data_IF_560413184419
#
_entry.id   IF_560413184419
#
_cell.length_a   1.000
_cell.length_b   1.000
_cell.length_c   1.000
_cell.angle_alpha   90.00
_cell.angle_beta   90.00
_cell.angle_gamma   90.00
#
_symmetry.space_group_name_H-M   'P 1'
#
loop_
_entity.id
_entity.type
_entity.pdbx_description
1 polymer ?
#
# COMPACT_ATOMS: atom_id res chain seq x y z
N UNK A 1 3.49 24.13 21.16
CA UNK A 1 2.57 22.78 20.04
C UNK A 1 1.34 24.38 19.77
N UNK A 2 1.69 23.84 18.25
CA UNK A 2 0.53 24.62 17.61
C UNK A 2 -1.09 24.75 18.39
N UNK A 3 -1.49 25.62 18.11
CA UNK A 3 -3.22 25.85 18.34
C UNK A 3 -4.07 25.87 17.30
N UNK A 4 -3.86 25.54 16.03
CA UNK A 4 -4.70 25.14 14.81
C UNK A 4 -3.31 24.98 13.93
N UNK A 5 -4.03 23.75 13.22
CA UNK A 5 -3.01 23.24 12.42
C UNK A 5 -3.82 23.06 10.73
N UNK A 6 -3.54 23.62 9.78
CA UNK A 6 -4.24 23.91 7.95
C UNK A 6 -3.45 22.84 7.51
N UNK A 7 -3.76 21.58 6.82
CA UNK A 7 -2.89 20.88 5.91
C UNK A 7 -3.18 21.82 4.51
N UNK A 8 -2.07 21.86 3.60
CA UNK A 8 -2.24 22.34 2.01
C UNK A 8 -3.05 21.34 1.68
N UNK A 9 -4.62 21.74 0.55
CA UNK A 9 -4.95 20.87 -0.27
C UNK A 9 -4.51 20.33 -1.03
N UNK A 10 -4.50 18.66 -1.24
CA UNK A 10 -4.23 17.62 -1.95
C UNK A 10 -2.74 17.69 -1.60
N UNK A 11 -2.11 18.24 -0.60
CA UNK A 11 -0.63 18.19 -0.29
C UNK A 11 -0.30 18.20 1.28
N UNK A 12 -1.44 17.95 2.03
CA UNK A 12 -1.47 17.99 3.20
C UNK A 12 -0.87 16.86 3.82
N UNK A 13 -0.45 15.54 3.45
CA UNK A 13 0.02 14.13 3.25
C UNK A 13 -0.22 13.45 2.44
N UNK A 14 0.77 13.08 1.65
CA UNK A 14 1.37 12.30 0.92
C UNK A 14 2.09 10.72 1.21
N UNK A 15 1.42 9.47 1.14
CA UNK A 15 2.34 8.73 1.43
C UNK A 15 2.04 7.40 0.02
N UNK A 16 2.86 7.08 -0.46
CA UNK A 16 2.90 5.50 -1.46
C UNK A 16 3.80 4.77 -0.65
N UNK A 17 3.24 3.47 -0.44
CA UNK A 17 3.93 2.15 -0.40
C UNK A 17 3.71 1.24 -1.61
N UNK A 18 5.22 1.32 -1.74
CA UNK A 18 5.28 -0.39 -2.99
C UNK A 18 5.64 -1.46 -2.55
N UNK A 19 5.49 -2.41 -2.32
CA UNK A 19 6.21 -3.91 -2.16
C UNK A 19 5.89 -4.70 -3.50
N UNK A 20 7.48 -5.38 -3.86
CA UNK A 20 7.24 -6.10 -5.05
C UNK A 20 8.32 -7.50 -4.31
N UNK A 21 8.03 -8.68 -4.65
CA UNK A 21 8.68 -9.69 -4.54
C UNK A 21 10.27 -9.94 -5.68
N UNK A 22 9.53 -8.98 -6.40
CA UNK A 22 11.22 -8.39 -7.38
C UNK A 22 11.48 -6.90 -7.62
N UNK A 23 12.40 -6.42 -7.87
CA UNK A 23 12.75 -5.32 -8.49
C UNK A 23 12.61 -4.85 -9.86
N UNK A 24 12.52 -4.12 -10.16
CA UNK A 24 12.52 -3.35 -11.86
C UNK A 24 13.39 -3.98 -12.39
N UNK A 25 14.77 -4.10 -12.19
CA UNK A 25 15.70 -4.00 -12.79
C UNK A 25 16.01 -6.21 -12.87
N UNK A 26 15.20 -6.84 -11.86
CA UNK A 26 15.07 -8.48 -12.13
C UNK A 26 13.90 -8.59 -12.79
N UNK A 27 13.15 -7.66 -13.34
CA UNK A 27 11.58 -7.70 -14.20
C UNK A 27 12.25 -7.11 -15.32
N UNK A 28 13.13 -6.66 -15.84
CA UNK A 28 13.75 -5.55 -17.02
C UNK A 28 14.88 -5.77 -16.86
N UNK A 29 15.40 -6.07 -18.72
CA UNK A 29 16.52 -5.77 -19.39
C UNK A 29 17.19 -4.76 -20.08
N UNK A 30 17.81 -4.65 -19.97
CA UNK A 30 18.54 -3.57 -21.05
C UNK A 30 19.42 -4.19 -22.51
N UNK A 31 17.85 -3.83 -23.66
CA UNK A 31 18.28 -4.13 -25.04
C UNK A 31 19.15 -3.48 -26.06
N UNK A 32 19.95 -4.33 -26.67
CA UNK A 32 21.58 -3.67 -27.26
C UNK A 32 20.80 -1.60 -27.95
N UNK A 33 19.42 -1.86 -28.09
CA UNK A 33 18.93 -0.46 -28.78
C UNK A 33 18.44 0.60 -27.04
N UNK A 34 18.82 0.47 -26.13
CA UNK A 34 18.23 0.85 -24.62
C UNK A 34 17.15 0.77 -24.42
N UNK A 35 16.19 -0.24 -25.46
CA UNK A 35 14.97 -0.60 -24.94
C UNK A 35 14.82 -1.31 -23.95
N UNK A 36 13.80 -1.31 -23.06
CA UNK A 36 13.47 -2.26 -21.88
C UNK A 36 12.69 -3.31 -22.26
N UNK A 37 13.48 -4.17 -21.98
CA UNK A 37 12.84 -5.94 -22.29
C UNK A 37 12.61 -6.73 -21.02
N UNK A 38 11.16 -7.47 -20.50
CA UNK A 38 11.34 -7.94 -19.85
C UNK A 38 11.85 -9.49 -19.83
N UNK A 39 12.57 -9.21 -18.24
CA UNK A 39 13.28 -10.93 -18.53
C UNK A 39 12.80 -11.78 -17.98
N UNK A 40 11.60 -11.79 -18.38
CA UNK A 40 10.91 -13.42 -18.30
C UNK A 40 11.39 -14.71 -17.90
N UNK A 41 12.69 -15.04 -18.01
CA UNK A 41 13.57 -16.49 -17.92
C UNK A 41 14.12 -15.99 -16.30
N UNK A 42 14.24 -15.14 -15.94
CA UNK A 42 14.85 -15.30 -14.21
C UNK A 42 13.27 -14.92 -13.18
N UNK A 43 12.75 -14.75 -13.76
CA UNK A 43 11.51 -14.36 -12.70
C UNK A 43 11.28 -15.54 -11.48
N UNK A 44 10.86 -17.01 -12.13
CA UNK A 44 10.58 -17.91 -11.19
C UNK A 44 11.58 -18.11 -10.32
N UNK A 45 13.13 -17.67 -10.56
CA UNK A 45 14.04 -17.88 -9.60
C UNK A 45 13.80 -17.04 -7.88
N UNK A 46 13.01 -15.71 -8.16
CA UNK A 46 12.41 -14.70 -7.43
C UNK A 46 11.44 -14.60 -6.56
N UNK A 47 10.63 -15.55 -7.14
CA UNK A 47 9.24 -15.65 -6.46
C UNK A 47 8.94 -16.86 -5.44
N UNK A 48 8.26 -17.11 -4.29
CA UNK A 48 8.06 -18.06 -3.29
C UNK A 48 6.79 -17.98 -3.47
N UNK A 49 5.87 -18.77 -3.23
CA UNK A 49 4.09 -18.93 -2.74
C UNK A 49 3.57 -17.98 -2.26
N UNK A 50 4.42 -17.25 -1.40
CA UNK A 50 3.85 -16.61 -0.06
C UNK A 50 4.06 -15.07 -0.28
N UNK A 51 4.88 -14.54 -1.69
CA UNK A 51 5.28 -13.06 -2.18
C UNK A 51 3.89 -12.72 -3.02
N UNK A 52 4.09 -11.37 -2.69
CA UNK A 52 2.74 -10.65 -3.12
C UNK A 52 2.81 -9.22 -3.66
N UNK A 53 2.83 -8.43 -4.72
CA UNK A 53 2.77 -7.38 -5.23
C UNK A 53 1.53 -6.40 -4.31
N UNK A 54 2.03 -5.46 -3.67
CA UNK A 54 1.62 -4.32 -3.20
C UNK A 54 1.56 -3.07 -3.15
N UNK A 55 0.53 -2.60 -3.36
CA UNK A 55 0.49 -0.95 -3.38
C UNK A 55 -0.73 -0.63 -2.67
N UNK A 56 0.05 0.64 -1.63
CA UNK A 56 -0.49 1.35 -0.82
C UNK A 56 0.04 3.10 -1.08
N UNK A 57 -1.53 3.57 -1.19
CA UNK A 57 -1.36 5.65 -1.75
C UNK A 57 -2.51 5.66 -0.78
N UNK A 58 -2.22 7.02 -0.21
CA UNK A 58 -2.55 7.49 0.53
C UNK A 58 -2.73 8.96 0.33
N UNK A 59 -3.83 10.09 -0.06
CA UNK A 59 -3.06 11.41 -0.10
C UNK A 59 -4.33 12.42 0.53
N UNK A 60 -3.93 12.93 1.36
CA UNK A 60 -4.89 13.45 2.20
C UNK A 60 -5.30 15.21 1.54
N UNK A 61 -6.37 14.85 1.27
CA UNK A 61 -7.62 16.37 0.05
C UNK A 61 -7.54 17.49 0.95
N UNK A 62 -7.48 17.45 2.16
CA UNK A 62 -7.47 18.87 2.98
C UNK A 62 -7.35 18.26 4.72
N UNK A 63 -7.19 18.89 5.76
CA UNK A 63 -6.97 18.68 7.01
C UNK A 63 -7.11 20.09 8.16
N UNK A 64 -7.85 20.13 9.14
CA UNK A 64 -8.03 20.93 9.99
C UNK A 64 -7.87 20.48 11.13
N UNK A 65 -7.38 20.93 11.97
CA UNK A 65 -7.40 20.96 13.42
C UNK A 65 -7.06 22.03 14.43
N UNK A 66 -7.44 21.86 15.63
CA UNK A 66 -7.10 23.05 16.54
C UNK A 66 -7.69 22.58 18.10
N UNK A 67 -6.88 23.32 18.76
CA UNK A 67 -7.10 22.74 20.54
C UNK A 67 -7.95 23.30 21.27
N UNK A 68 -8.90 22.42 22.01
CA UNK A 68 -10.32 22.67 22.36
C UNK A 68 -10.03 23.19 24.04
N UNK A 69 -10.82 24.34 24.41
CA UNK A 69 -10.44 24.80 25.45
C UNK A 69 -9.29 25.41 26.36
N UNK A 70 -9.21 25.60 27.48
CA UNK A 70 -8.49 26.08 28.29
C UNK A 70 -7.41 25.76 28.53
N UNK A 71 -8.16 24.85 29.58
CA UNK A 71 -7.72 24.04 30.58
C UNK A 71 -7.65 22.27 30.21
N UNK A 72 -8.32 21.58 29.38
CA UNK A 72 -8.26 20.83 28.76
C UNK A 72 -7.08 20.84 27.27
N UNK A 73 -6.08 19.67 27.16
CA UNK A 73 -5.40 19.56 26.49
C UNK A 73 -5.80 18.79 24.93
N UNK A 74 -7.64 18.70 24.98
CA UNK A 74 -8.04 18.64 24.03
C UNK A 74 -7.78 18.99 22.65
N UNK A 75 -7.14 18.28 21.51
CA UNK A 75 -7.13 18.28 19.87
C UNK A 75 -7.73 17.88 19.37
N UNK A 76 -8.83 18.80 18.55
CA UNK A 76 -9.81 18.21 17.41
C UNK A 76 -9.45 18.62 16.52
N UNK A 77 -9.59 17.51 15.37
CA UNK A 77 -9.36 17.59 13.94
C UNK A 77 -10.60 16.77 13.04
N UNK A 78 -10.54 17.38 11.71
CA UNK A 78 -11.55 17.09 10.47
C UNK A 78 -10.17 16.88 9.39
N UNK A 79 -10.57 16.23 8.18
CA UNK A 79 -9.95 15.60 6.91
C UNK A 79 -10.73 14.71 5.65
N UNK A 80 -10.00 14.77 5.09
CA UNK A 80 -10.60 13.94 4.09
C UNK A 80 -9.71 13.20 3.41
N UNK A 81 -9.52 12.24 2.70
CA UNK A 81 -7.95 11.13 2.38
C UNK A 81 -8.63 10.54 1.33
N UNK A 82 -8.24 10.31 0.23
CA UNK A 82 -8.05 8.88 -0.86
C UNK A 82 -7.68 8.01 -0.44
N UNK A 83 -7.90 6.54 -0.21
CA UNK A 83 -6.90 5.96 0.14
C UNK A 83 -6.90 4.94 -1.24
N UNK A 84 -5.99 4.20 -1.66
CA UNK A 84 -5.47 3.18 -2.96
C UNK A 84 -4.53 1.69 -2.40
N UNK A 85 -5.56 0.94 -1.80
CA UNK A 85 -4.43 -0.34 -1.71
C UNK A 85 -4.87 -1.38 -2.87
N UNK A 86 -3.90 -1.87 -3.42
CA UNK A 86 -3.88 -3.19 -4.29
C UNK A 86 -3.01 -4.67 -3.41
N UNK A 87 -3.25 -5.46 -3.45
CA UNK A 87 -2.57 -6.74 -3.72
C UNK A 87 -3.02 -7.68 -4.39
N UNK A 88 -1.41 -8.25 -5.45
CA UNK A 88 -1.79 -9.49 -6.47
C UNK A 88 -0.87 -9.94 -5.79
N UNK A 89 -1.11 -11.34 -5.94
CA UNK A 89 -0.55 -12.49 -5.76
C UNK A 89 -0.72 -13.57 -6.59
N UNK A 90 0.21 -14.00 -7.38
CA UNK A 90 0.39 -15.05 -8.12
C UNK A 90 1.29 -15.67 -7.77
N UNK A 91 0.91 -17.85 -7.76
CA UNK A 91 1.29 -18.54 -7.65
C UNK A 91 2.72 -18.96 -8.57
N UNK A 92 3.55 -19.80 -7.65
CA UNK A 92 4.54 -19.85 -8.55
C UNK A 92 4.99 -20.83 -9.69
N UNK A 93 3.69 -21.50 -9.81
CA UNK A 93 3.77 -22.70 -10.78
C UNK A 93 3.41 -21.63 -12.23
N UNK A 94 1.97 -20.86 -11.84
CA UNK A 94 1.72 -19.96 -12.52
C UNK A 94 2.75 -18.84 -13.02
N UNK A 95 3.87 -18.63 -12.37
CA UNK A 95 4.37 -17.42 -13.04
C UNK A 95 6.05 -18.67 -14.18
N UNK A 96 5.97 -20.03 -13.29
CA UNK A 96 7.17 -21.04 -14.16
C UNK A 96 5.85 -21.35 -15.16
N UNK A 97 4.70 -21.19 -15.40
CA UNK A 97 4.29 -21.59 -16.83
C UNK A 97 4.54 -19.85 -17.76
N UNK A 98 4.15 -19.12 -17.20
CA UNK A 98 4.11 -17.78 -18.12
C UNK A 98 5.99 -17.58 -18.76
N UNK A 99 6.87 -18.00 -18.22
CA UNK A 99 8.29 -17.74 -18.42
C UNK A 99 9.19 -18.74 -18.81
N UNK A 100 8.69 -19.98 -18.62
CA UNK A 100 9.30 -21.24 -19.05
C UNK A 100 8.42 -21.94 -20.54
N UNK A 101 6.74 -21.54 -20.64
CA UNK A 101 6.19 -21.75 -21.37
C UNK A 101 5.77 -23.23 -21.13
N UNK A 102 5.30 -24.21 -22.60
CA UNK A 102 4.27 -25.22 -21.96
C UNK A 102 5.16 -25.99 -22.31
N UNK A 103 6.25 -25.92 -23.11
CA UNK A 103 6.66 -27.28 -23.29
C UNK A 103 7.43 -28.47 -22.75
N UNK A 104 7.61 -27.63 -21.37
CA UNK A 104 8.25 -28.32 -20.04
C UNK A 104 6.99 -28.94 -19.59
N UNK A 105 5.99 -28.91 -19.75
CA UNK A 105 4.70 -28.83 -18.95
C UNK A 105 4.04 -30.08 -19.28
N UNK A 106 4.22 -30.47 -21.03
CA UNK A 106 3.73 -31.39 -21.91
C UNK A 106 3.00 -32.62 -21.32
N UNK A 107 1.71 -33.16 -21.29
CA UNK A 107 1.04 -33.69 -20.62
C UNK A 107 0.85 -34.15 -19.11
N UNK A 108 1.17 -32.60 -18.55
CA UNK A 108 1.00 -32.85 -17.40
C UNK A 108 0.25 -32.07 -16.49
N UNK A 109 -0.97 -31.94 -15.33
CA UNK A 109 -1.60 -31.36 -15.32
C UNK A 109 -0.89 -30.08 -14.43
N UNK A 110 -0.98 -29.03 -14.52
CA UNK A 110 -0.37 -27.79 -13.84
C UNK A 110 -1.98 -26.94 -13.32
N UNK A 111 -1.31 -26.95 -11.88
CA UNK A 111 -2.79 -26.20 -11.05
C UNK A 111 -2.34 -24.93 -10.57
N UNK A 112 -2.35 -23.94 -11.07
CA UNK A 112 -2.79 -21.82 -10.76
C UNK A 112 -3.37 -22.19 -9.23
N UNK A 113 -3.24 -22.54 -8.08
CA UNK A 113 -4.19 -22.04 -6.87
C UNK A 113 -3.73 -21.35 -6.27
N UNK A 114 -4.47 -20.29 -5.56
CA UNK A 114 -3.87 -19.59 -4.79
C UNK A 114 -3.84 -17.93 -5.30
N UNK A 115 -3.97 -17.89 -6.38
CA UNK A 115 -3.43 -16.24 -7.17
C UNK A 115 -5.08 -15.68 -6.37
N UNK A 116 -4.75 -14.76 -6.24
CA UNK A 116 -5.58 -13.22 -5.87
C UNK A 116 -5.06 -12.15 -6.24
N UNK A 117 -6.36 -10.95 -6.68
CA UNK A 117 -6.17 -9.92 -7.07
C UNK A 117 -7.51 -8.67 -5.82
N UNK A 118 -6.52 -8.09 -5.32
CA UNK A 118 -7.55 -7.47 -4.23
C UNK A 118 -7.42 -5.68 -4.36
N UNK A 119 -8.25 -5.10 -5.16
CA UNK A 119 -8.01 -3.51 -5.26
C UNK A 119 -8.72 -2.89 -4.47
N UNK A 120 -8.55 -1.54 -3.67
CA UNK A 120 -10.12 -1.10 -3.01
C UNK A 120 -9.33 0.58 -3.17
N UNK A 121 -10.27 1.17 -3.86
CA UNK A 121 -10.15 3.12 -3.92
C UNK A 121 -11.61 3.56 -3.16
N UNK A 122 -10.77 4.05 -2.10
CA UNK A 122 -12.11 4.73 -1.09
C UNK A 122 -11.95 6.03 -0.52
N UNK A 123 -12.78 6.86 -0.90
CA UNK A 123 -12.75 7.95 0.17
C UNK A 123 -12.85 8.05 1.50
N UNK A 124 -12.19 8.53 2.41
CA UNK A 124 -12.46 8.31 3.88
C UNK A 124 -12.46 9.92 4.52
N UNK A 125 -13.73 10.21 4.79
CA UNK A 125 -13.83 11.86 5.47
C UNK A 125 -14.21 11.19 6.88
N UNK A 126 -13.00 12.20 8.14
CA UNK A 126 -13.09 11.65 9.45
C UNK A 126 -12.87 12.88 10.21
N UNK A 127 -13.28 12.66 11.23
CA UNK A 127 -13.12 13.35 12.85
C UNK A 127 -12.43 12.72 13.19
N UNK A 128 -11.88 13.75 14.24
CA UNK A 128 -11.10 13.02 15.75
C UNK A 128 -11.37 14.07 16.35
N UNK A 129 -10.42 13.38 17.46
CA UNK A 129 -10.18 14.05 18.73
C UNK A 129 -8.96 13.44 19.93
N UNK A 130 -7.99 13.72 20.35
CA UNK A 130 -7.19 13.52 21.12
C UNK A 130 -7.05 14.33 22.30
N UNK A 131 -6.58 13.57 23.63
CA UNK A 131 -7.01 14.69 25.16
C UNK A 131 -5.85 13.98 25.78
N UNK A 132 -5.14 14.71 26.33
CA UNK A 132 -3.97 14.52 27.68
C UNK A 132 -5.26 14.28 28.82
N UNK A 133 -5.28 13.01 29.03
CA UNK A 133 -6.05 12.52 29.71
C UNK A 133 -5.39 13.29 31.59
N UNK A 134 -3.67 12.87 31.44
CA UNK A 134 -3.02 13.46 32.73
C UNK A 134 -1.83 13.97 31.73
N UNK A 135 -0.44 14.17 32.68
CA UNK A 135 0.73 14.40 32.40
C UNK A 135 1.28 13.49 31.75
N UNK A 136 0.89 11.88 31.83
CA UNK A 136 1.72 10.86 31.34
C UNK A 136 1.01 10.74 30.29
N UNK A 137 -0.20 10.27 30.34
CA UNK A 137 -1.28 9.30 29.37
C UNK A 137 -1.95 10.40 28.40
N UNK A 138 -1.67 10.29 27.25
CA UNK A 138 -2.42 10.77 25.87
C UNK A 138 -3.47 9.93 25.18
N UNK A 139 -4.65 9.96 25.12
CA UNK A 139 -5.77 8.94 24.25
C UNK A 139 -6.11 10.00 23.02
N UNK A 140 -6.47 9.05 21.95
CA UNK A 140 -7.08 10.36 20.83
C UNK A 140 -7.86 8.59 20.26
N UNK A 141 -8.79 9.17 19.85
CA UNK A 141 -9.61 8.20 18.30
C UNK A 141 -10.38 9.46 17.44
N UNK A 142 -10.21 8.47 16.20
CA UNK A 142 -10.85 8.77 15.23
C UNK A 142 -11.87 8.18 14.22
N UNK A 143 -12.95 8.51 14.03
CA UNK A 143 -13.91 8.38 13.50
C UNK A 143 -14.20 8.40 11.72
N UNK A 144 -14.51 7.35 11.01
CA UNK A 144 -14.76 7.71 9.33
C UNK A 144 -15.77 6.77 9.04
N UNK A 145 -16.05 8.01 7.87
CA UNK A 145 -17.00 7.91 7.39
C UNK A 145 -16.23 7.21 5.79
N UNK A 146 -16.41 6.57 5.08
CA UNK A 146 -16.08 5.60 4.06
C UNK A 146 -16.93 5.90 2.91
N UNK A 147 -16.58 6.26 1.47
CA UNK A 147 -17.01 5.92 0.40
C UNK A 147 -15.89 5.30 -0.87
N UNK A 148 -17.13 3.92 -1.02
CA UNK A 148 -16.54 3.12 -1.89
C UNK A 148 -16.01 3.59 -3.30
N UNK A 149 -14.96 3.88 -3.92
CA UNK A 149 -14.45 4.93 -5.27
C UNK A 149 -14.79 3.11 -6.28
N UNK A 150 -14.16 2.07 -5.99
CA UNK A 150 -13.66 1.05 -6.98
C UNK A 150 -13.23 0.06 -6.21
N UNK A 151 -13.89 -1.02 -6.47
CA UNK A 151 -12.84 -2.41 -5.75
C UNK A 151 -13.23 -3.45 -6.47
N UNK A 152 -11.59 -4.73 -6.96
CA UNK A 152 -12.42 -5.71 -7.63
C UNK A 152 -11.50 -7.22 -6.23
N UNK A 153 -12.43 -7.98 -5.79
CA UNK A 153 -12.03 -8.54 -4.67
C UNK A 153 -12.05 -10.48 -5.48
N UNK A 154 -11.29 -10.69 -5.64
CA UNK A 154 -10.82 -12.56 -6.07
C UNK A 154 -11.14 -13.49 -4.83
N UNK A 155 -12.52 -14.07 -4.38
CA UNK A 155 -12.55 -14.91 -3.64
C UNK A 155 -11.77 -16.07 -4.30
N UNK A 156 -12.26 -16.57 -4.93
CA UNK A 156 -11.56 -17.62 -5.86
C UNK A 156 -10.95 -17.69 -7.09
N UNK A 157 -9.78 -18.11 -7.85
CA UNK A 157 -9.01 -17.29 -8.78
C UNK A 157 -8.36 -18.72 -9.05
N UNK A 158 -8.75 -19.95 -9.07
CA UNK A 158 -8.35 -21.20 -9.68
C UNK A 158 -8.12 -21.53 -11.07
N UNK A 159 -6.80 -21.69 -11.66
CA UNK A 159 -6.67 -21.92 -13.21
C UNK A 159 -5.83 -23.10 -13.06
N UNK A 160 -6.40 -24.22 -14.25
CA UNK A 160 -5.33 -25.24 -14.13
C UNK A 160 -5.26 -25.57 -16.02
N UNK A 161 -3.93 -25.96 -16.41
CA UNK A 161 -3.46 -26.54 -17.62
C UNK A 161 -3.14 -27.60 -17.82
N UNK A 162 -3.38 -28.12 -18.97
CA UNK A 162 -3.30 -29.46 -19.69
C UNK A 162 -2.52 -29.22 -20.83
N UNK A 163 -1.55 -29.48 -21.42
CA UNK A 163 -1.05 -29.69 -22.70
C UNK A 163 -0.56 -30.85 -23.47
N UNK A 164 -1.57 -31.51 -24.60
CA UNK A 164 -1.47 -32.90 -24.74
C UNK A 164 -0.52 -32.60 -26.26
N UNK A 165 0.71 -33.36 -26.04
CA UNK A 165 1.43 -33.58 -27.10
C UNK A 165 1.13 -34.23 -27.93
N UNK A 166 0.23 -35.25 -27.82
CA UNK A 166 -0.65 -36.03 -29.33
C UNK A 166 -1.53 -35.37 -29.71
N UNK A 167 -2.24 -34.32 -29.60
CA UNK A 167 -3.23 -33.73 -30.02
C UNK A 167 -3.46 -33.32 -31.11
N UNK A 168 -4.60 -33.05 -32.05
CA UNK A 168 -4.45 -32.70 -33.18
C UNK A 168 -5.37 -31.60 -33.41
N UNK A 169 -5.10 -30.15 -33.43
CA UNK A 169 -3.60 -29.59 -33.99
C UNK A 169 -2.59 -30.01 -32.66
N UNK A 170 -1.66 -29.99 -32.97
CA UNK A 170 -0.20 -30.31 -32.31
C UNK A 170 -0.16 -29.10 -30.78
N UNK A 171 0.02 -29.77 -29.66
CA UNK A 171 -0.05 -29.20 -28.36
C UNK A 171 -1.69 -28.33 -27.77
N UNK A 172 -2.43 -28.98 -28.32
CA UNK A 172 -3.59 -28.21 -27.66
C UNK A 172 -3.84 -28.29 -26.00
N UNK A 173 -4.25 -27.26 -25.39
CA UNK A 173 -4.15 -27.00 -24.29
C UNK A 173 -5.57 -26.78 -24.22
N UNK A 174 -5.92 -27.51 -22.96
CA UNK A 174 -6.60 -27.49 -21.84
C UNK A 174 -6.79 -26.84 -20.86
N UNK A 175 -7.68 -25.66 -20.63
CA UNK A 175 -7.58 -25.02 -19.49
C UNK A 175 -8.88 -25.11 -18.51
N UNK A 176 -8.52 -25.53 -17.31
CA UNK A 176 -9.64 -25.77 -15.83
C UNK A 176 -9.94 -24.15 -15.76
N UNK A 177 -10.95 -23.33 -15.05
CA UNK A 177 -10.81 -22.20 -14.72
C UNK A 177 -12.14 -22.62 -13.31
N UNK A 178 -11.97 -22.30 -11.97
CA UNK A 178 -12.90 -21.97 -11.02
C UNK A 178 -12.33 -20.56 -10.79
N UNK A 179 -13.46 -19.54 -10.84
CA UNK A 179 -12.74 -18.12 -10.02
C UNK A 179 -14.39 -17.76 -9.54
N UNK A 180 -14.55 -17.01 -8.84
CA UNK A 180 -15.26 -15.78 -8.04
C UNK A 180 -14.57 -14.49 -8.23
N UNK A 181 -14.78 -13.24 -9.17
CA UNK A 181 -14.36 -11.88 -8.89
C UNK A 181 -15.62 -11.36 -9.00
N UNK A 182 -15.30 -10.37 -7.58
CA UNK A 182 -16.56 -9.22 -7.50
C UNK A 182 -15.94 -7.95 -7.61
N UNK A 183 -16.80 -7.25 -8.39
CA UNK A 183 -16.24 -5.87 -8.89
C UNK A 183 -17.02 -4.78 -8.49
N UNK A 184 -16.75 -3.53 -8.13
CA UNK A 184 -17.49 -2.63 -7.78
C UNK A 184 -17.24 -1.05 -8.66
N UNK A 185 -17.75 -0.17 -8.86
CA UNK A 185 -17.43 1.47 -8.95
C UNK A 185 -16.75 1.10 -10.45
N UNK A 186 -16.74 -0.13 -11.53
CA UNK A 186 -15.57 0.05 -12.90
C UNK A 186 -16.38 0.22 -13.97
N UNK A 187 -18.06 0.25 -14.00
CA UNK A 187 -18.78 0.71 -14.36
C UNK A 187 -18.70 2.68 -15.22
N UNK A 188 -18.75 2.68 -16.15
CA UNK A 188 -19.44 4.10 -15.98
C UNK A 188 -20.49 4.60 -15.83
N UNK A 189 -21.31 3.74 -15.54
CA UNK A 189 -22.76 3.76 -14.79
C UNK A 189 -22.89 4.14 -13.58
N UNK A 190 -21.75 3.58 -12.96
CA UNK A 190 -21.70 3.58 -11.22
C UNK A 190 -21.22 4.74 -10.72
N UNK A 191 -22.38 4.88 -9.53
CA UNK A 191 -22.65 6.01 -8.37
C UNK A 191 -21.75 5.97 -7.41
N UNK A 192 -20.49 6.18 -6.98
CA UNK A 192 -19.63 6.07 -5.95
C UNK A 192 -20.23 6.38 -4.51
N UNK A 193 -20.82 7.10 -5.15
CA UNK A 193 -21.56 7.95 -3.33
C UNK A 193 -22.76 6.89 -2.85
N UNK A 194 -23.13 5.99 -3.28
CA UNK A 194 -24.19 4.61 -2.87
C UNK A 194 -23.17 3.45 -2.46
N UNK A 195 -21.53 3.47 -2.52
CA UNK A 195 -20.73 2.62 -1.97
C UNK A 195 -20.47 3.14 -0.48
N UNK A 196 -21.10 3.14 0.82
CA UNK A 196 -20.99 3.34 2.10
C UNK A 196 -19.95 2.59 3.09
N UNK A 197 -19.24 2.93 3.86
CA UNK A 197 -18.64 2.37 5.06
C UNK A 197 -18.41 2.99 5.81
N UNK A 198 -17.86 2.46 6.85
CA UNK A 198 -17.36 2.78 8.67
C UNK A 198 -16.12 2.43 9.26
N UNK A 199 -15.05 3.25 10.04
CA UNK A 199 -14.61 2.99 10.13
C UNK A 199 -13.89 3.57 11.99
N UNK A 200 -13.11 3.25 12.30
CA UNK A 200 -12.56 3.64 13.91
C UNK A 200 -11.11 3.64 14.03
N UNK A 201 -10.03 4.39 14.19
CA UNK A 201 -9.14 3.96 14.61
C UNK A 201 -8.78 4.85 16.07
N UNK A 202 -7.99 3.91 16.75
CA UNK A 202 -7.84 4.26 18.11
C UNK A 202 -6.12 4.54 18.57
N UNK A 203 -5.62 4.67 19.11
CA UNK A 203 -4.42 5.16 19.81
C UNK A 203 -4.28 6.17 21.38
N UNK A 204 -3.33 5.57 21.80
CA UNK A 204 -2.60 5.87 23.09
C UNK A 204 -1.11 6.20 22.72
N UNK A 205 -0.55 7.39 24.02
CA UNK A 205 0.56 7.56 24.32
C UNK A 205 0.90 7.27 25.80
N UNK A 206 1.59 6.96 26.48
CA UNK A 206 2.10 6.98 27.78
C UNK A 206 3.42 7.26 28.10
N UNK A 207 3.90 8.44 28.68
CA UNK A 207 4.98 8.96 28.88
C UNK A 207 5.76 8.32 30.08
N UNK A 208 6.59 7.19 30.59
CA UNK A 208 7.01 6.68 31.54
C UNK A 208 7.45 7.40 32.24
N UNK A 209 8.45 8.16 31.78
CA UNK A 209 9.42 9.28 32.64
C UNK A 209 9.47 10.14 31.66
N UNK A 210 11.20 11.40 31.19
CA UNK A 210 11.35 12.37 30.33
C UNK A 210 12.00 11.38 29.74
N UNK A 211 12.22 10.55 29.77
CA UNK A 211 13.11 9.60 28.31
C UNK A 211 12.25 8.49 27.63
N UNK A 212 11.24 8.17 28.39
CA UNK A 212 10.59 7.08 27.56
C UNK A 212 9.43 7.34 27.34
N UNK A 213 8.87 7.20 26.43
CA UNK A 213 7.34 6.91 25.89
C UNK A 213 6.98 5.52 25.12
N UNK A 214 5.85 5.32 25.64
CA UNK A 214 5.10 4.06 24.80
C UNK A 214 3.69 4.44 23.96
N UNK A 215 3.97 3.84 22.82
CA UNK A 215 2.57 4.17 21.93
C UNK A 215 2.47 2.98 21.90
N UNK A 216 0.28 3.02 21.15
CA UNK A 216 -0.20 1.91 21.08
C UNK A 216 -0.87 2.53 19.89
N UNK A 217 -1.34 2.01 18.49
CA UNK A 217 -2.47 2.47 17.70
C UNK A 217 -3.20 1.46 16.59
N UNK A 218 -4.23 1.56 16.87
CA UNK A 218 -4.67 0.60 15.61
C UNK A 218 -5.88 1.30 14.90
N UNK A 219 -5.15 1.12 13.18
CA UNK A 219 -6.08 2.12 12.48
C UNK A 219 -6.59 1.16 11.71
N UNK A 220 -7.60 1.58 10.42
CA UNK A 220 -8.53 1.16 9.81
C UNK A 220 -9.41 -0.17 10.64
N UNK A 221 -10.13 -0.10 11.72
CA UNK A 221 -11.41 -0.96 12.11
C UNK A 221 -12.19 -0.61 11.56
N UNK A 222 -13.00 -1.27 10.22
CA UNK A 222 -14.30 -1.18 9.93
C UNK A 222 -13.95 -1.66 8.36
N UNK A 223 -14.83 -1.51 7.45
CA UNK A 223 -15.38 -2.47 6.44
C UNK A 223 -16.64 -0.97 5.78
N UNK A 224 -16.21 -1.31 4.36
CA UNK A 224 -17.17 -1.04 3.19
C UNK A 224 -18.41 -1.95 2.88
N UNK A 225 -19.73 -1.56 2.59
CA UNK A 225 -20.51 -2.45 1.80
C UNK A 225 -20.79 -1.82 0.56
N UNK A 226 -20.61 -2.64 -0.53
CA UNK A 226 -20.65 -2.48 -2.07
C UNK A 226 -22.12 -3.10 -2.38
N UNK A 227 -22.69 -1.76 -2.72
CA UNK A 227 -24.12 -2.05 -3.41
C UNK A 227 -24.11 -2.59 -4.64
N UNK A 228 -25.25 -3.11 -5.13
CA UNK A 228 -25.73 -3.81 -5.83
C UNK A 228 -25.77 -3.38 -7.38
N UNK A 229 -26.28 -2.04 -7.59
CA UNK A 229 -26.41 -1.34 -8.63
C UNK A 229 -24.96 -0.63 -9.34
N UNK A 230 -23.71 -1.41 -8.10
CA UNK A 230 -22.39 -1.05 -9.14
C UNK A 230 -21.68 -2.08 -8.84
N UNK A 231 -22.29 -3.16 -8.83
CA UNK A 231 -21.47 -4.52 -8.86
C UNK A 231 -21.75 -5.52 -9.83
N UNK A 232 -20.69 -6.12 -10.37
CA UNK A 232 -20.96 -7.13 -10.93
C UNK A 232 -19.49 -8.23 -10.69
N UNK A 233 -20.44 -9.64 -10.72
CA UNK A 233 -19.61 -10.94 -10.24
C UNK A 233 -19.26 -11.50 -11.35
N UNK A 234 -18.47 -12.19 -11.90
CA UNK A 234 -17.79 -12.82 -12.34
C UNK A 234 -17.24 -14.09 -11.88
N UNK A 235 -18.56 -15.44 -12.51
CA UNK A 235 -18.11 -16.46 -11.87
C UNK A 235 -18.15 -17.68 -13.05
N UNK A 236 -17.63 -18.76 -12.60
CA UNK A 236 -17.79 -20.08 -13.52
C UNK A 236 -18.18 -20.41 -12.84
N UNK A 237 -19.60 -21.79 -13.47
CA UNK A 237 -20.28 -23.15 -12.77
C UNK A 237 -19.32 -24.10 -13.08
N UNK A 238 -19.05 -24.21 -11.46
CA UNK A 238 -17.90 -25.04 -11.36
C UNK A 238 -16.47 -24.98 -11.79
N UNK A 239 -16.01 -26.02 -12.16
CA UNK A 239 -14.61 -26.03 -13.04
C UNK A 239 -15.47 -25.96 -14.43
N UNK A 240 -14.82 -24.76 -15.42
CA UNK A 240 -14.75 -24.45 -16.85
C UNK A 240 -14.11 -25.16 -17.82
N UNK A 241 -14.18 -26.00 -18.41
CA UNK A 241 -12.98 -26.26 -19.56
C UNK A 241 -12.95 -25.66 -20.88
N UNK A 242 -11.68 -25.20 -21.24
CA UNK A 242 -11.58 -24.37 -22.05
C UNK A 242 -10.44 -24.96 -23.18
N UNK A 243 -10.61 -25.17 -24.42
CA UNK A 243 -9.65 -25.94 -25.67
C UNK A 243 -8.88 -24.76 -26.21
N UNK A 244 -7.89 -24.37 -25.99
CA UNK A 244 -6.70 -23.20 -26.62
C UNK A 244 -5.97 -24.04 -27.31
N UNK A 245 -6.13 -23.61 -29.00
CA UNK A 245 -5.32 -24.38 -30.18
C UNK A 245 -4.29 -23.59 -30.15
N UNK A 246 -3.00 -24.35 -29.71
CA UNK A 246 -1.49 -24.26 -29.05
C UNK A 246 -1.06 -22.45 -29.49
N UNK A 247 -0.54 -22.05 -28.55
CA UNK A 247 0.24 -20.88 -28.57
C UNK A 247 1.45 -21.24 -29.61
N UNK A 248 1.73 -20.75 -30.20
CA UNK A 248 2.91 -20.75 -31.75
C UNK A 248 3.91 -19.48 -30.74
N UNK A 249 4.65 -19.93 -29.96
CA UNK A 249 5.89 -19.15 -30.14
C UNK A 249 6.68 -18.62 -31.56
N UNK A 250 6.01 -17.35 -31.82
CA UNK A 250 6.32 -16.56 -32.90
C UNK A 250 8.42 -16.82 -32.43
N UNK A 251 8.94 -17.28 -33.87
CA UNK A 251 10.26 -17.23 -33.91
C UNK A 251 10.69 -15.79 -33.81
N UNK A 252 10.08 -14.77 -34.41
CA UNK A 252 10.64 -13.16 -34.59
C UNK A 252 10.12 -12.52 -33.31
N UNK A 253 11.71 -12.61 -32.68
CA UNK A 253 11.67 -11.72 -31.51
C UNK A 253 10.99 -9.94 -31.31
N UNK A 254 10.36 -9.71 -32.22
CA UNK A 254 9.92 -8.15 -32.27
C UNK A 254 8.20 -8.27 -31.97
N UNK A 255 7.70 -9.61 -31.69
CA UNK A 255 6.07 -9.57 -31.25
C UNK A 255 5.99 -9.08 -29.76
N UNK A 256 5.20 -8.16 -30.03
CA UNK A 256 5.07 -7.43 -28.34
C UNK A 256 3.85 -8.08 -27.53
N UNK A 257 4.96 -8.38 -26.21
CA UNK A 257 4.54 -9.44 -24.95
C UNK A 257 2.49 -8.78 -25.03
N UNK A 258 2.75 -7.22 -24.85
CA UNK A 258 1.64 -6.62 -24.44
C UNK A 258 0.33 -7.08 -25.56
N UNK A 259 0.44 -7.44 -26.92
CA UNK A 259 -0.67 -7.77 -27.70
C UNK A 259 -0.72 -9.57 -27.31
N UNK A 260 0.40 -10.24 -27.29
CA UNK A 260 -0.18 -11.56 -26.80
C UNK A 260 -0.47 -11.64 -26.06
N UNK A 261 -0.25 -10.68 -24.54
CA UNK A 261 -1.08 -11.14 -23.51
C UNK A 261 -2.41 -10.61 -23.66
N UNK A 262 -2.96 -9.31 -24.65
CA UNK A 262 -3.80 -8.60 -25.23
C UNK A 262 -4.94 -9.89 -25.81
N UNK A 263 -4.17 -10.10 -26.44
CA UNK A 263 -5.02 -11.72 -27.33
C UNK A 263 -5.12 -13.10 -26.54
N UNK A 264 -4.23 -13.50 -25.58
CA UNK A 264 -4.92 -14.50 -24.40
C UNK A 264 -5.73 -13.47 -23.92
N UNK A 265 -5.78 -12.87 -23.24
CA UNK A 265 -7.02 -12.20 -22.50
C UNK A 265 -8.51 -11.98 -23.30
N UNK A 266 -8.27 -11.36 -24.72
CA UNK A 266 -9.23 -11.57 -25.31
C UNK A 266 -9.91 -12.75 -25.71
N UNK A 267 -9.22 -13.83 -25.86
CA UNK A 267 -9.23 -15.47 -25.86
C UNK A 267 -9.87 -15.70 -24.71
N UNK A 268 -9.77 -15.46 -23.98
CA UNK A 268 -10.36 -16.03 -22.31
C UNK A 268 -11.32 -15.57 -22.22
N UNK A 269 -11.43 -14.19 -22.43
CA UNK A 269 -13.01 -13.18 -21.86
C UNK A 269 -13.99 -13.84 -22.58
N UNK A 270 -13.38 -14.52 -24.25
CA UNK A 270 -14.46 -14.36 -24.93
C UNK A 270 -15.25 -16.16 -25.42
N UNK A 271 -13.55 -17.05 -24.99
CA UNK A 271 -14.36 -18.70 -24.93
C UNK A 271 -14.97 -18.86 -23.12
N UNK A 272 -14.35 -17.97 -22.09
CA UNK A 272 -14.58 -18.15 -20.35
C UNK A 272 -16.42 -18.09 -20.71
N UNK A 273 -17.26 -17.12 -21.51
CA UNK A 273 -18.40 -16.70 -21.11
C UNK A 273 -19.17 -16.51 -19.49
N UNK A 274 -17.76 -15.88 -18.49
CA UNK A 274 -18.26 -15.92 -17.34
C UNK A 274 -19.81 -15.98 -17.11
N UNK A 275 -20.63 -16.42 -16.05
CA UNK A 275 -21.84 -16.04 -15.52
C UNK A 275 -21.42 -14.70 -14.74
N UNK A 276 -22.38 -14.03 -15.55
CA UNK A 276 -22.20 -12.04 -14.63
C UNK A 276 -23.46 -12.06 -14.00
N UNK A 277 -23.11 -11.93 -12.76
CA UNK A 277 -24.89 -11.45 -11.87
C UNK A 277 -24.41 -9.89 -11.09
N UNK A 278 -25.41 -9.76 -10.55
CA UNK A 278 -25.16 -8.76 -9.45
C UNK A 278 -25.79 -8.91 -7.42
N UNK A 279 -25.06 -8.29 -6.84
CA UNK A 279 -25.50 -8.60 -5.82
C UNK A 279 -24.97 -7.56 -4.65
N UNK A 280 -25.01 -7.57 -3.79
CA UNK A 280 -24.37 -6.20 -2.78
C UNK A 280 -23.33 -7.68 -1.80
N UNK A 281 -21.96 -6.84 -1.30
CA UNK A 281 -21.14 -7.51 -0.54
C UNK A 281 -20.38 -6.43 0.43
N UNK A 282 -19.38 -7.05 0.62
CA UNK A 282 -19.10 -6.17 1.83
C UNK A 282 -17.24 -6.89 2.50
N UNK A 283 -16.87 -5.44 1.84
CA UNK A 283 -15.06 -5.99 2.41
C UNK A 283 -14.38 -5.28 3.35
N UNK A 284 -14.01 -5.59 4.15
CA UNK A 284 -13.15 -5.29 5.87
C UNK A 284 -11.54 -4.86 5.10
N UNK A 285 -11.63 -3.49 5.84
CA UNK A 285 -10.47 -2.75 6.04
C UNK A 285 -9.73 -3.45 6.03
N UNK A 286 -8.39 -2.85 5.26
CA UNK A 286 -6.62 -3.26 6.02
C UNK A 286 -6.40 -2.80 7.17
N UNK A 287 -6.81 -3.60 8.38
CA UNK A 287 -6.45 -2.62 9.76
C UNK A 287 -5.22 -2.98 10.29
N UNK A 288 -4.22 -2.00 10.57
CA UNK A 288 -3.24 -2.06 10.93
C UNK A 288 -2.98 -2.08 12.27
N UNK A 289 -1.79 -1.92 13.22
CA UNK A 289 -1.46 -2.52 14.71
C UNK A 289 -0.09 -1.46 14.67
N UNK A 290 0.04 -0.65 15.49
CA UNK A 290 1.39 0.09 15.76
C UNK A 290 1.33 -0.15 17.30
N UNK A 291 3.32 -0.56 17.12
CA UNK A 291 3.63 -0.96 18.99
C UNK A 291 5.02 0.43 19.00
N UNK A 292 4.88 1.38 19.73
CA UNK A 292 6.12 2.12 19.53
C UNK A 292 7.01 2.84 20.78
N UNK A 293 8.17 2.54 20.62
CA UNK A 293 8.59 3.07 22.14
C UNK A 293 10.33 4.31 21.80
N UNK A 294 9.35 5.34 22.55
CA UNK A 294 10.46 5.84 21.92
C UNK A 294 11.81 7.04 23.31
N UNK A 295 12.89 6.58 23.33
CA UNK A 295 13.83 7.52 24.05
C UNK A 295 14.65 8.62 23.60
N UNK A 296 14.38 9.19 24.33
CA UNK A 296 15.16 10.99 24.89
C UNK A 296 16.47 11.09 24.87
N UNK A 297 17.21 10.49 24.43
CA UNK A 297 18.90 10.92 25.09
C UNK A 297 18.98 11.86 26.02
N UNK A 298 19.03 13.05 24.75
CA UNK A 298 18.50 14.70 25.05
C UNK A 298 17.97 15.18 24.30
N UNK A 299 18.25 17.16 24.42
CA UNK A 299 17.53 17.89 23.76
C UNK A 299 17.50 17.51 21.92
N UNK A 300 18.58 16.87 21.31
CA UNK A 300 18.92 17.03 20.09
C UNK A 300 18.69 15.62 19.51
N UNK A 301 19.04 14.54 20.23
CA UNK A 301 19.01 13.02 20.39
C UNK A 301 17.72 12.36 20.38
N UNK A 302 16.68 11.76 19.55
CA UNK A 302 15.89 10.81 20.24
C UNK A 302 15.96 9.15 19.68
N UNK A 303 15.90 8.18 19.83
CA UNK A 303 15.88 6.80 18.92
C UNK A 303 14.23 6.39 19.30
N UNK A 304 14.21 5.30 18.36
CA UNK A 304 12.79 4.82 18.46
C UNK A 304 12.65 3.27 18.08
N UNK A 305 11.97 2.62 18.73
CA UNK A 305 11.72 0.85 18.14
C UNK A 305 10.11 1.57 17.79
N UNK A 306 9.46 0.61 16.47
CA UNK A 306 8.70 0.51 16.27
C UNK A 306 8.31 -0.40 15.75
N UNK A 307 7.15 -1.75 15.57
CA UNK A 307 6.59 -2.89 15.07
C UNK A 307 5.08 -2.20 14.51
N UNK A 308 5.02 -2.73 13.33
CA UNK A 308 3.68 -2.61 13.02
C UNK A 308 3.60 -3.83 12.19
N UNK A 309 2.33 -4.37 12.28
CA UNK A 309 1.74 -5.06 11.67
C UNK A 309 0.47 -4.81 11.27
N UNK A 310 0.13 -4.75 9.47
CA UNK A 310 -0.92 -5.10 8.45
C UNK A 310 -1.38 -6.37 7.75
N UNK A 311 -2.75 -6.24 8.00
CA UNK A 311 -3.73 -7.61 7.31
C UNK A 311 -3.42 -6.55 5.99
N UNK A 312 -3.08 -8.17 5.02
CA UNK A 312 -2.62 -8.20 3.36
C UNK A 312 -3.02 -9.26 2.67
N UNK A 313 -3.90 -9.49 2.10
CA UNK A 313 -4.46 -10.19 1.76
C UNK A 313 -4.82 -11.25 2.95
N UNK A 314 -4.26 -12.88 2.35
CA UNK A 314 -4.30 -13.51 3.53
C UNK A 314 -3.31 -13.79 4.51
N UNK A 315 -2.42 -13.02 4.34
CA UNK A 315 -0.91 -12.78 5.17
C UNK A 315 -1.26 -11.28 6.16
N UNK A 316 0.11 -11.70 7.22
CA UNK A 316 0.24 -10.48 7.64
C UNK A 316 1.25 -9.88 7.20
N UNK A 317 1.94 -8.39 7.10
CA UNK A 317 3.19 -7.64 7.13
C UNK A 317 3.13 -7.31 8.67
N UNK A 318 4.49 -7.62 8.78
CA UNK A 318 4.79 -7.73 9.98
C UNK A 318 6.37 -5.93 9.70
N UNK A 319 6.49 -5.03 9.86
CA UNK A 319 7.37 -4.63 10.17
C UNK A 319 8.29 -4.19 11.68
N UNK A 320 9.62 -4.13 11.62
CA UNK A 320 10.65 -3.78 12.69
C UNK A 320 11.21 -2.61 12.35
N UNK A 321 10.92 -0.92 12.72
CA UNK A 321 11.38 -0.21 12.69
C UNK A 321 12.58 0.61 13.84
N UNK A 322 13.97 0.38 13.50
CA UNK A 322 14.46 1.12 14.50
C UNK A 322 14.84 2.61 13.88
N UNK A 323 14.85 3.82 14.90
CA UNK A 323 14.56 5.27 14.13
C UNK A 323 15.39 5.93 14.90
N UNK A 324 16.47 6.78 14.37
CA UNK A 324 16.87 8.26 14.72
C UNK A 324 16.31 9.24 14.28
N UNK A 325 16.56 10.27 15.42
CA UNK A 325 16.05 11.57 15.14
C UNK A 325 17.05 12.48 15.36
N UNK A 326 17.61 13.51 14.55
CA UNK A 326 18.72 14.47 15.14
C UNK A 326 17.87 16.03 14.83
N UNK A 327 17.74 16.82 15.77
CA UNK A 327 17.25 18.17 15.73
C UNK A 327 18.23 18.66 15.64
N UNK A 328 18.51 19.55 14.17
CA UNK A 328 19.67 20.20 13.63
C UNK A 328 19.51 21.14 14.84
N UNK A 329 18.65 22.14 14.53
CA UNK A 329 17.53 23.87 15.03
C UNK A 329 16.67 23.27 15.63
N UNK A 330 15.97 24.39 15.92
CA UNK A 330 14.33 24.52 16.39
C UNK A 330 13.51 24.16 15.83
N UNK A 331 14.28 24.49 14.05
CA UNK A 331 13.20 24.60 12.90
C UNK A 331 13.62 23.39 12.08
N UNK A 332 14.15 22.46 12.58
CA UNK A 332 15.18 21.60 11.46
C UNK A 332 15.44 20.40 12.11
N UNK A 333 15.17 19.28 11.64
CA UNK A 333 14.74 17.95 12.28
C UNK A 333 15.52 17.22 10.91
N UNK A 334 16.33 15.94 11.37
CA UNK A 334 16.86 14.63 10.57
C UNK A 334 16.66 13.49 11.23
N UNK A 335 16.48 12.64 10.38
CA UNK A 335 15.62 11.61 10.14
C UNK A 335 16.28 10.38 9.61
N UNK A 336 16.62 9.51 10.25
CA UNK A 336 17.62 7.92 9.76
C UNK A 336 16.89 6.82 10.62
N UNK A 337 16.33 5.91 9.92
CA UNK A 337 15.56 4.71 9.78
C UNK A 337 16.32 2.92 9.30
N UNK A 338 16.31 2.14 10.53
CA UNK A 338 16.75 0.77 10.05
C UNK A 338 15.14 0.69 9.93
N UNK A 339 14.75 -0.35 8.85
CA UNK A 339 13.52 -1.30 8.66
C UNK A 339 14.10 -2.58 8.84
N UNK A 340 13.37 -3.82 9.18
CA UNK A 340 13.25 -5.11 8.73
C UNK A 340 11.66 -5.30 8.27
N UNK A 341 11.65 -5.80 7.24
CA UNK A 341 10.21 -6.29 6.86
C UNK A 341 10.34 -7.39 5.94
N UNK A 342 9.57 -8.33 6.52
CA UNK A 342 9.25 -9.87 5.94
C UNK A 342 10.82 -10.67 5.44
N UNK A 343 11.56 -10.08 6.28
CA UNK A 343 13.20 -10.39 6.10
C UNK A 343 14.39 -9.70 5.27
N UNK A 344 13.63 -8.65 4.66
CA UNK A 344 14.10 -7.50 3.58
C UNK A 344 14.64 -6.34 4.32
N UNK A 345 15.62 -6.08 4.14
CA UNK A 345 16.28 -4.95 5.10
C UNK A 345 16.36 -3.58 4.54
N UNK A 346 16.17 -2.50 4.83
CA UNK A 346 16.17 -0.94 3.97
C UNK A 346 16.91 0.37 5.21
N UNK A 347 17.96 1.11 4.60
CA UNK A 347 17.47 2.43 5.46
C UNK A 347 17.08 3.51 4.97
N UNK A 348 16.03 4.05 5.63
CA UNK A 348 15.61 5.57 5.17
C UNK A 348 15.59 6.54 5.70
N UNK A 349 15.52 7.31 5.25
CA UNK A 349 15.94 9.00 5.71
C UNK A 349 15.12 9.76 5.37
N UNK A 350 15.12 10.69 6.44
CA UNK A 350 14.06 11.91 5.95
C UNK A 350 14.49 13.30 6.61
N UNK A 351 13.36 14.36 6.36
CA UNK A 351 13.88 15.63 7.31
C UNK A 351 12.27 16.12 7.56
N UNK A 352 12.37 16.89 8.96
CA UNK A 352 11.01 17.54 8.88
C UNK A 352 11.33 18.97 9.25
N UNK A 353 11.10 20.30 8.09
CA UNK A 353 11.44 21.79 8.28
C UNK A 353 10.14 22.28 8.61
N UNK A 354 10.34 23.10 9.87
CA UNK A 354 9.38 24.28 10.17
C UNK A 354 9.50 25.52 10.58
N UNK A 355 9.95 26.60 9.11
CA UNK A 355 10.22 27.82 9.71
C UNK A 355 9.06 28.39 9.76
N UNK A 356 9.35 29.22 10.49
CA UNK A 356 7.61 29.68 11.16
C UNK A 356 6.44 28.71 11.32
N UNK A 357 5.74 29.84 10.34
CA UNK A 357 4.15 29.14 10.64
C UNK A 357 4.10 27.88 9.79
N UNK A 358 5.09 27.34 8.60
CA UNK A 358 5.00 26.19 7.85
C UNK A 358 5.79 25.33 8.18
N UNK A 359 4.72 23.79 8.05
CA UNK A 359 5.98 22.79 8.12
C UNK A 359 6.20 21.88 7.17
N UNK A 360 6.70 21.70 6.79
CA UNK A 360 7.11 20.33 5.39
C UNK A 360 7.97 19.26 6.27
N UNK A 361 7.22 18.22 5.78
CA UNK A 361 8.21 16.96 5.93
C UNK A 361 8.55 16.27 4.45
N UNK A 362 9.55 15.52 4.66
CA UNK A 362 9.91 14.15 3.59
C UNK A 362 10.38 13.11 3.99
N UNK A 363 10.02 11.85 3.78
CA UNK A 363 10.75 10.64 4.03
C UNK A 363 10.57 9.53 3.27
N UNK A 364 11.86 9.22 2.96
CA UNK A 364 11.96 8.18 1.99
C UNK A 364 12.89 6.85 2.46
N UNK A 365 12.16 5.45 2.29
CA UNK A 365 12.97 4.71 2.47
C UNK A 365 13.33 3.98 1.63
N UNK A 366 14.48 2.96 1.99
CA UNK A 366 15.31 1.98 0.60
C UNK A 366 16.19 2.97 0.10
N UNK A 367 17.34 3.48 0.67
CA UNK A 367 18.09 4.31 0.99
C UNK A 367 20.09 3.23 0.38
N UNK A 368 19.47 1.76 0.85
CA UNK A 368 20.48 0.78 0.32
C UNK A 368 20.44 0.21 -1.20
N UNK A 369 19.22 0.41 -1.93
CA UNK A 369 19.02 -0.07 -3.06
C UNK A 369 20.58 1.20 -3.70
N UNK A 370 21.29 0.89 -4.28
CA UNK A 370 22.43 1.70 -5.14
C UNK A 370 21.60 2.43 -6.43
N UNK A 371 20.53 1.77 -6.85
CA UNK A 371 19.57 2.28 -7.77
C UNK A 371 18.15 2.21 -7.21
N UNK A 372 16.98 3.28 -7.43
CA UNK A 372 15.45 2.79 -7.27
C UNK A 372 15.07 2.00 -8.09
N UNK A 373 15.28 1.42 -8.91
CA UNK A 373 15.26 0.00 -9.89
C UNK A 373 15.26 -1.22 -9.19
N UNK A 374 16.22 -1.31 -8.47
CA UNK A 374 16.97 -2.40 -7.97
C UNK A 374 15.80 -2.68 -6.09
N UNK A 375 15.22 -1.62 -5.90
CA UNK A 375 14.28 -1.72 -4.52
C UNK A 375 12.73 -2.60 -4.84
N UNK A 376 12.88 -3.56 -4.31
CA UNK A 376 11.73 -4.58 -4.16
C UNK A 376 10.86 -3.69 -2.79
N UNK A 377 11.10 -2.98 -1.87
CA UNK A 377 10.50 -2.35 -1.84
C UNK A 377 10.69 -0.73 -1.75
N UNK A 378 9.86 0.54 -1.52
CA UNK A 378 9.75 1.41 -1.52
C UNK A 378 8.66 2.71 -0.91
N UNK A 379 8.84 3.21 0.24
CA UNK A 379 8.30 3.67 0.95
C UNK A 379 8.43 5.69 0.71
N UNK A 380 7.30 6.40 0.12
CA UNK A 380 8.15 7.75 0.03
C UNK A 380 6.51 8.29 1.00
N UNK A 381 7.06 9.50 1.44
CA UNK A 381 6.04 10.42 2.64
C UNK A 381 6.60 11.36 2.20
N UNK A 382 4.85 12.47 1.90
CA UNK A 382 5.67 13.88 2.28
C UNK A 382 4.25 14.65 2.60
N UNK A 383 4.58 15.84 3.32
CA UNK A 383 3.57 16.71 3.18
C UNK A 383 3.59 18.06 3.72
N UNK A 384 2.66 18.99 3.43
CA UNK A 384 2.76 20.32 3.61
C UNK A 384 1.57 20.84 5.17
N UNK A 385 2.05 21.53 5.84
CA UNK A 385 0.88 22.32 7.15
C UNK A 385 1.55 23.78 7.40
N UNK A 386 0.10 24.74 7.89
CA UNK A 386 0.25 25.72 8.19
C UNK A 386 0.26 25.33 9.69
N UNK A 387 0.85 25.81 10.78
CA UNK A 387 0.95 25.54 12.15
C UNK A 387 0.76 27.15 13.19
N UNK A 388 -0.05 27.32 13.43
CA UNK A 388 -0.75 28.71 13.81
C UNK A 388 -0.46 28.97 15.42
N UNK A 389 -0.31 29.77 16.29
CA UNK A 389 -0.09 29.89 17.40
C UNK A 389 0.71 29.03 18.18
N UNK A 390 1.70 28.56 17.36
CA UNK A 390 2.92 27.93 18.15
C UNK A 390 3.93 29.05 18.87
N UNK A 391 4.38 29.61 20.13
CA UNK A 391 5.46 30.00 20.49
C UNK A 391 6.45 30.06 19.98
N UNK A 392 6.72 31.05 19.67
CA UNK A 392 7.98 31.17 18.65
C UNK A 392 9.15 31.34 19.47
N UNK A 393 9.90 30.76 20.50
CA UNK A 393 11.26 30.94 21.05
C UNK A 393 11.81 32.31 20.50
N UNK A 394 11.79 33.41 20.70
CA UNK A 394 12.60 34.03 19.66
C UNK A 394 14.39 34.36 20.97
N UNK A 395 15.01 33.81 20.75
CA UNK A 395 16.18 34.04 21.16
C UNK A 395 16.76 35.67 21.24
N UNK A 396 16.47 36.42 22.48
CA UNK A 396 16.91 37.30 22.39
C UNK A 396 18.54 37.79 22.15
N UNK A 397 19.02 37.72 21.26
CA UNK A 397 20.27 38.71 21.15
C UNK A 397 20.68 39.01 22.31
N UNK A 398 21.49 38.25 23.09
CA UNK A 398 22.22 39.76 24.01
C UNK A 398 22.64 40.18 23.54
N UNK A 399 22.91 41.50 23.17
CA UNK A 399 23.71 42.61 23.02
C UNK A 399 24.76 42.82 23.90
N UNK A 400 26.01 42.03 23.78
CA UNK A 400 27.25 42.23 23.94
C UNK A 400 27.62 44.00 24.10
N UNK A 401 26.72 44.63 24.62
CA UNK A 401 27.05 46.25 25.48
C UNK A 401 28.45 46.08 26.84
N UNK A 402 29.74 46.31 25.96
CA UNK A 402 30.37 46.69 26.80
C UNK A 402 31.67 46.65 26.54
N UNK A 403 31.88 48.26 25.24
CA UNK A 403 33.34 48.58 25.21
C UNK A 403 33.47 49.95 27.00
N UNK A 404 34.28 49.78 27.64
CA UNK A 404 34.98 50.80 28.16
C UNK A 404 36.26 49.71 29.01
#
# INVERSE_FOLDING_TARGET
EAKVVVGFPALSHFSLGLQSPLSLNELYEKGEDDSLRLNIPSIPSFLDDKDALMLNARNQLFYIGFKVGKKKNIFAYLGDEIVADVGLKLSGNFVDYLTQGNAQFLNRQMNFNDQRLDVSVYNSFYIGVSSAIDDKLNVGTRIKLLNGIANVNSENLNLGLYTDSTSIPIFQTTMLADFNIMTSGLSSSSDPLLNSGFAVDLGASYKYNKKFEFSLAINDIGSINWVEENNEFYTTEGEAEFVIDGLTQSSSGDEDLEAQLEEILDSLTTTMEPITTTGSYKTKLNSSVFLGVAYTLNKQHSFSLLFHTRKNLDSRLNVFNLGYQYQVAESLQLLASYQNFNGLSNLGTGFVWSPGILQMHLILDNMLAADLFDAKNLFLQLGFSLQFGKKLTVRKTRKRNGLK
#
